data_IF_933868645523
#
_entry.id   IF_933868645523
#
_cell.length_a   1.000
_cell.length_b   1.000
_cell.length_c   1.000
_cell.angle_alpha   90.00
_cell.angle_beta   90.00
_cell.angle_gamma   90.00
#
_symmetry.space_group_name_H-M   'P 1'
#
loop_
_entity.id
_entity.type
_entity.pdbx_description
1 polymer ?
#
# COMPACT_ATOMS: atom_id res chain seq x y z
N UNK A 1 -14.90 16.45 22.89
CA UNK A 1 -12.89 16.95 22.08
C UNK A 1 -12.24 16.63 23.57
N UNK A 2 -12.43 17.90 24.93
CA UNK A 2 -11.58 17.70 25.16
C UNK A 2 -10.96 16.91 26.09
N UNK A 3 -11.76 15.73 26.43
CA UNK A 3 -11.89 14.86 27.53
C UNK A 3 -10.65 13.45 26.64
N UNK A 4 -11.11 13.83 25.02
CA UNK A 4 -10.09 13.04 24.00
C UNK A 4 -8.79 13.20 24.10
N UNK A 5 -8.50 14.87 23.75
CA UNK A 5 -7.50 16.12 24.08
C UNK A 5 -6.37 15.46 25.57
N UNK A 6 -7.14 15.40 26.23
CA UNK A 6 -6.34 15.08 27.48
C UNK A 6 -6.23 14.04 28.18
N UNK A 7 -6.96 12.96 27.74
CA UNK A 7 -6.25 11.26 27.61
C UNK A 7 -4.78 11.20 26.70
N UNK A 8 -4.84 11.87 25.52
CA UNK A 8 -3.81 11.54 25.00
C UNK A 8 -2.46 12.42 25.50
N UNK A 9 -2.68 13.89 25.98
CA UNK A 9 -1.68 14.75 26.77
C UNK A 9 -1.01 13.65 28.08
N UNK A 10 -2.16 12.87 28.79
CA UNK A 10 -1.72 12.11 29.67
C UNK A 10 -0.79 10.96 29.54
N UNK A 11 -1.23 10.54 28.00
CA UNK A 11 -0.22 9.07 27.31
C UNK A 11 -1.14 8.10 27.78
N UNK A 12 -2.46 8.12 27.87
CA UNK A 12 -3.71 7.40 27.83
C UNK A 12 -3.83 7.03 26.36
N UNK A 13 -3.74 5.22 25.76
CA UNK A 13 -4.76 5.38 24.60
C UNK A 13 -5.94 5.63 24.66
N UNK A 14 -6.25 5.98 23.67
CA UNK A 14 -7.53 6.25 22.71
C UNK A 14 -8.27 4.71 22.82
N UNK A 15 -9.50 4.33 22.54
CA UNK A 15 -10.49 3.43 22.41
C UNK A 15 -10.43 3.31 20.87
N UNK A 16 -10.80 2.33 19.86
CA UNK A 16 -11.02 2.59 18.73
C UNK A 16 -12.08 3.88 18.50
N UNK A 17 -13.30 3.57 19.05
CA UNK A 17 -14.71 4.73 19.09
C UNK A 17 -14.19 6.08 19.45
N UNK A 18 -13.55 6.46 20.30
CA UNK A 18 -12.96 7.99 20.51
C UNK A 18 -11.99 8.28 19.57
N UNK A 19 -11.14 7.15 19.26
CA UNK A 19 -10.71 7.65 17.79
C UNK A 19 -11.01 7.96 16.56
N UNK A 20 -11.96 6.77 16.40
CA UNK A 20 -13.13 7.21 14.81
C UNK A 20 -13.55 8.77 14.95
N UNK A 21 -14.08 9.05 16.70
CA UNK A 21 -14.51 10.09 16.54
C UNK A 21 -13.51 11.62 16.52
N UNK A 22 -12.57 10.78 17.25
CA UNK A 22 -11.23 12.22 16.56
C UNK A 22 -11.37 12.73 15.10
N UNK A 23 -10.87 11.54 14.27
CA UNK A 23 -10.66 11.75 13.34
C UNK A 23 -11.73 11.76 12.42
N UNK A 24 -13.25 11.64 12.51
CA UNK A 24 -14.30 12.30 11.55
C UNK A 24 -14.23 13.97 11.70
N UNK A 25 -14.23 14.10 13.21
CA UNK A 25 -14.21 15.96 13.16
C UNK A 25 -12.39 16.16 12.23
N UNK A 26 -11.73 15.75 12.38
CA UNK A 26 -10.08 16.12 11.55
C UNK A 26 -10.83 15.88 10.13
N UNK A 27 -11.47 15.02 9.44
CA UNK A 27 -11.50 14.79 8.06
C UNK A 27 -12.28 15.70 7.70
N UNK A 28 -13.30 15.75 8.48
CA UNK A 28 -14.61 17.37 8.68
C UNK A 28 -13.76 19.01 8.35
N UNK A 29 -13.18 19.21 9.00
CA UNK A 29 -12.37 19.78 8.75
C UNK A 29 -12.80 20.93 10.29
N UNK A 30 -13.09 20.32 11.26
CA UNK A 30 -13.96 20.72 12.39
C UNK A 30 -13.20 20.88 13.59
N UNK A 31 -11.84 20.65 13.10
CA UNK A 31 -10.89 20.42 14.67
C UNK A 31 -10.10 21.87 14.37
N UNK A 32 -9.73 22.94 15.36
CA UNK A 32 -8.84 23.94 15.23
C UNK A 32 -7.28 23.10 14.78
N UNK A 33 -6.50 23.73 14.08
CA UNK A 33 -5.36 23.48 13.42
C UNK A 33 -4.20 23.09 14.82
N UNK A 34 -4.21 23.92 15.91
CA UNK A 34 -3.45 23.93 17.17
C UNK A 34 -3.62 22.86 17.66
N UNK A 35 -4.62 22.33 18.06
CA UNK A 35 -5.28 21.27 18.53
C UNK A 35 -4.91 20.05 17.58
N UNK A 36 -5.45 20.29 16.24
CA UNK A 36 -4.83 18.78 15.67
C UNK A 36 -3.61 18.31 15.67
N UNK A 37 -2.35 19.60 15.63
CA UNK A 37 -0.90 19.68 15.70
C UNK A 37 -0.85 18.81 17.33
N UNK A 38 -1.21 19.25 18.45
CA UNK A 38 -1.00 18.99 19.99
C UNK A 38 -1.72 17.81 19.58
N UNK A 39 -3.16 16.99 19.07
CA UNK A 39 -3.33 15.59 18.81
C UNK A 39 -2.20 14.68 18.05
N UNK A 40 -1.79 14.97 17.48
CA UNK A 40 -1.43 14.20 16.44
C UNK A 40 0.63 14.15 16.94
N UNK A 41 0.89 15.04 17.29
CA UNK A 41 2.30 14.74 18.67
C UNK A 41 1.97 13.78 19.74
N UNK A 42 1.17 14.68 20.43
CA UNK A 42 0.80 13.22 21.38
C UNK A 42 0.38 12.11 21.26
N UNK A 43 -0.33 11.80 19.97
CA UNK A 43 -0.37 10.38 19.70
C UNK A 43 1.15 9.90 19.47
N UNK A 44 1.89 10.38 18.71
CA UNK A 44 3.44 10.59 17.89
C UNK A 44 4.49 10.06 18.97
N UNK A 45 4.23 10.60 20.07
CA UNK A 45 5.46 10.45 21.56
C UNK A 45 4.59 9.14 22.40
N UNK A 46 3.06 9.17 22.85
CA UNK A 46 2.33 8.23 22.92
C UNK A 46 2.90 6.30 21.66
N UNK A 47 2.80 6.65 21.19
CA UNK A 47 2.69 5.28 20.09
C UNK A 47 1.40 5.13 19.60
N UNK A 48 1.25 5.25 18.76
CA UNK A 48 -0.21 4.27 18.00
C UNK A 48 -0.87 3.12 18.40
N UNK A 49 -1.80 3.17 19.00
CA UNK A 49 -1.79 1.51 19.18
C UNK A 49 -2.96 1.34 18.34
N UNK A 50 -2.97 -0.22 17.86
CA UNK A 50 -3.97 -0.70 16.53
C UNK A 50 -5.27 -0.31 16.83
N UNK A 51 -6.11 -0.59 18.10
CA UNK A 51 -7.44 0.52 18.22
C UNK A 51 -7.59 1.61 17.97
N UNK A 52 -6.45 2.66 18.44
CA UNK A 52 -6.29 3.82 17.18
C UNK A 52 -6.13 3.86 15.85
N UNK A 53 -5.54 3.56 15.36
CA UNK A 53 -4.95 2.86 14.32
C UNK A 53 -6.59 2.54 13.21
N UNK A 54 -7.12 1.86 13.61
CA UNK A 54 -8.44 1.07 13.34
C UNK A 54 -9.89 2.32 13.40
N UNK A 55 -9.45 3.07 14.43
CA UNK A 55 -10.50 4.13 14.38
C UNK A 55 -10.38 4.90 13.59
N UNK A 56 -8.85 5.54 13.65
CA UNK A 56 -9.05 6.76 12.55
C UNK A 56 -9.14 5.96 11.10
N UNK A 57 -8.61 4.84 10.13
CA UNK A 57 -8.72 4.26 9.17
C UNK A 57 -10.24 4.50 8.74
N UNK A 58 -11.29 3.91 9.82
CA UNK A 58 -12.88 3.81 9.85
C UNK A 58 -13.63 5.15 10.29
N UNK A 59 -13.08 5.98 10.27
CA UNK A 59 -13.33 6.92 10.16
C UNK A 59 -12.94 8.22 8.82
N UNK A 60 -11.63 7.78 7.99
CA UNK A 60 -10.85 7.95 6.89
C UNK A 60 -12.19 7.12 5.81
N UNK A 61 -12.52 5.97 5.77
CA UNK A 61 -13.17 5.32 4.98
C UNK A 61 -14.66 5.32 5.03
N UNK A 62 -15.24 6.00 6.22
CA UNK A 62 -16.55 6.39 6.54
C UNK A 62 -17.14 7.95 5.44
N UNK A 63 -16.08 8.60 5.02
CA UNK A 63 -15.75 9.72 5.04
C UNK A 63 -15.07 10.25 3.45
N UNK A 64 -14.52 8.42 2.93
CA UNK A 64 -14.47 8.72 1.25
C UNK A 64 -15.55 8.49 0.87
N UNK A 65 -15.52 8.80 -0.66
CA UNK A 65 -16.07 8.83 -1.70
C UNK A 65 -16.42 7.42 -1.79
N UNK A 66 -17.86 7.03 -2.34
CA UNK A 66 -18.33 5.83 -2.42
C UNK A 66 -17.45 4.73 -3.44
N UNK A 67 -17.59 3.78 -3.94
CA UNK A 67 -16.84 2.36 -4.36
C UNK A 67 -17.35 1.17 -4.54
N UNK A 68 -17.95 1.06 -5.56
CA UNK A 68 -18.86 -0.18 -5.83
C UNK A 68 -18.12 -1.85 -5.87
N UNK A 69 -18.16 -1.79 -4.36
CA UNK A 69 -17.35 -2.96 -4.15
C UNK A 69 -17.85 -4.33 -4.67
N UNK A 70 -16.38 -5.19 -4.96
CA UNK A 70 -16.52 -6.51 -5.27
C UNK A 70 -17.25 -7.76 -4.66
N UNK A 71 -17.57 -8.64 -4.80
CA UNK A 71 -17.78 -9.69 -4.09
C UNK A 71 -17.07 -10.90 -4.05
N UNK A 72 -16.39 -10.97 -5.18
CA UNK A 72 -14.94 -11.90 -5.08
C UNK A 72 -14.02 -11.47 -4.54
N UNK A 73 -12.90 -12.06 -4.51
CA UNK A 73 -11.55 -12.13 -3.77
C UNK A 73 -10.81 -11.10 -4.28
N UNK A 74 -10.33 -10.10 -3.64
CA UNK A 74 -9.25 -9.04 -4.94
C UNK A 74 -8.37 -8.27 -3.47
N UNK A 75 -7.06 -7.80 -4.06
CA UNK A 75 -6.33 -7.61 -3.38
C UNK A 75 -6.10 -6.11 -3.67
N UNK A 76 -5.35 -5.75 -2.55
CA UNK A 76 -4.30 -4.53 -3.09
C UNK A 76 -2.87 -5.08 -2.92
N UNK A 77 -1.78 -4.03 -2.78
CA UNK A 77 -0.26 -4.50 -2.66
C UNK A 77 0.18 -2.96 -2.56
N UNK A 78 0.53 -2.04 -1.75
CA UNK A 78 0.36 -1.18 -1.57
C UNK A 78 1.91 -0.89 -0.10
N UNK A 79 2.65 0.32 0.00
CA UNK A 79 3.21 0.90 0.77
C UNK A 79 2.97 1.91 1.87
N UNK A 80 3.35 2.16 2.68
CA UNK A 80 3.67 3.64 3.71
C UNK A 80 4.15 4.64 3.09
N UNK A 81 5.42 3.78 1.83
CA UNK A 81 6.13 4.75 1.33
C UNK A 81 7.46 5.45 2.19
N UNK A 82 8.18 6.31 1.86
CA UNK A 82 9.24 6.81 2.86
C UNK A 82 10.27 6.58 3.20
N UNK A 83 10.28 5.30 2.88
CA UNK A 83 11.32 4.27 3.19
C UNK A 83 13.57 4.97 2.75
N UNK A 84 13.09 6.02 2.05
CA UNK A 84 14.21 6.51 1.76
C UNK A 84 15.00 5.79 0.81
N UNK A 85 14.65 5.09 0.54
CA UNK A 85 15.76 4.09 -0.80
C UNK A 85 15.71 4.52 -1.93
N UNK A 86 14.65 5.16 -2.48
CA UNK A 86 14.06 5.60 -3.91
C UNK A 86 14.14 4.44 -5.07
N UNK A 87 13.72 3.60 -4.51
CA UNK A 87 13.70 2.17 -5.48
C UNK A 87 12.55 2.44 -6.56
N UNK A 88 12.46 1.85 -7.74
CA UNK A 88 12.03 1.75 -8.65
C UNK A 88 10.14 1.49 -8.16
N UNK A 89 9.15 1.53 -8.88
CA UNK A 89 7.92 1.47 -8.20
C UNK A 89 6.97 0.15 -8.17
N UNK A 90 7.94 -0.65 -7.44
CA UNK A 90 7.57 -1.92 -7.25
C UNK A 90 6.41 -2.56 -7.08
N UNK A 91 5.58 -1.68 -5.79
CA UNK A 91 4.44 -2.49 -6.19
C UNK A 91 3.20 -1.80 -6.85
N UNK A 92 3.25 -1.16 -7.51
CA UNK A 92 2.86 -0.62 -9.06
C UNK A 92 2.98 -1.21 -10.01
N UNK A 93 4.35 -2.02 -10.56
CA UNK A 93 4.66 -2.64 -11.37
C UNK A 93 4.20 -4.26 -10.73
N UNK A 94 3.91 -4.58 -9.73
CA UNK A 94 3.55 -5.95 -9.00
C UNK A 94 1.98 -5.98 -9.28
N UNK A 95 1.37 -4.95 -9.44
CA UNK A 95 -0.30 -4.84 -9.19
C UNK A 95 -0.73 -5.58 -10.62
N UNK A 96 0.26 -5.30 -12.02
CA UNK A 96 -0.20 -5.90 -13.25
C UNK A 96 0.67 -6.94 -13.57
N UNK A 97 1.47 -7.25 -12.77
CA UNK A 97 2.00 -8.79 -13.25
C UNK A 97 0.88 -9.77 -12.15
N UNK A 98 0.71 -8.99 -11.05
CA UNK A 98 -0.52 -10.15 -10.73
C UNK A 98 -1.79 -10.09 -10.88
N UNK A 99 -2.09 -9.27 -11.87
CA UNK A 99 -2.87 -9.20 -12.63
C UNK A 99 -2.72 -10.17 -14.01
N UNK A 100 -1.76 -10.07 -14.40
CA UNK A 100 -1.16 -10.99 -15.77
C UNK A 100 -0.96 -12.31 -14.87
N UNK A 101 -0.89 -12.65 -13.51
CA UNK A 101 -1.18 -13.79 -13.52
C UNK A 101 -2.16 -14.89 -12.80
N UNK A 102 -3.32 -13.48 -13.14
CA UNK A 102 -4.85 -13.85 -12.85
C UNK A 102 -5.49 -13.80 -11.59
N UNK A 103 -4.82 -12.75 -10.70
CA UNK A 103 -5.60 -11.89 -9.61
C UNK A 103 -6.12 -10.87 -9.95
N UNK A 104 -7.05 -10.45 -8.88
CA UNK A 104 -7.67 -9.03 -9.10
C UNK A 104 -7.38 -8.28 -8.03
N UNK A 105 -6.69 -6.97 -9.05
CA UNK A 105 -5.82 -6.07 -7.78
C UNK A 105 -6.87 -4.53 -8.36
N UNK A 106 -7.18 -4.20 -6.82
CA UNK A 106 -7.31 -3.07 -6.99
C UNK A 106 -6.77 -1.54 -6.14
N UNK A 107 -5.88 -1.40 -6.84
CA UNK A 107 -4.92 -0.92 -5.88
C UNK A 107 -4.83 0.79 -5.96
N UNK A 108 -4.75 1.02 -4.34
CA UNK A 108 -5.14 2.15 -4.00
C UNK A 108 -3.59 3.14 -3.51
N UNK A 109 -3.70 4.26 -4.14
CA UNK A 109 -2.12 4.86 -4.21
C UNK A 109 -2.61 6.46 -4.02
N UNK A 110 -1.16 7.45 -4.02
CA UNK A 110 -0.87 8.60 -3.82
C UNK A 110 -0.25 9.12 -4.89
N UNK A 111 -0.19 10.48 -4.77
CA UNK A 111 1.27 11.21 -5.19
C UNK A 111 2.29 10.93 -4.49
N UNK A 112 3.59 10.83 -4.68
CA UNK A 112 4.53 11.09 -4.25
C UNK A 112 4.89 12.40 -3.06
N UNK A 113 5.46 11.92 -1.82
CA UNK A 113 5.37 12.74 -1.18
C UNK A 113 7.10 12.87 -0.55
N UNK A 114 7.88 12.17 -0.79
CA UNK A 114 9.39 11.48 -0.72
C UNK A 114 10.08 11.23 -1.63
N UNK A 115 9.54 10.05 -2.92
CA UNK A 115 10.41 10.00 -3.77
C UNK A 115 10.20 10.52 -4.90
N UNK A 116 11.36 10.49 -5.67
CA UNK A 116 11.38 11.14 -7.34
C UNK A 116 10.60 10.59 -8.00
N UNK A 117 9.78 9.64 -8.48
CA UNK A 117 8.65 9.47 -8.71
C UNK A 117 7.93 8.31 -7.56
N UNK A 118 5.97 9.00 -8.06
CA UNK A 118 5.45 7.84 -7.27
C UNK A 118 4.32 6.94 -8.19
N UNK A 119 4.04 6.27 -7.36
CA UNK A 119 2.88 5.78 -8.63
C UNK A 119 1.87 6.13 -9.15
N UNK A 120 1.10 7.45 -8.74
CA UNK A 120 0.44 7.69 -9.67
C UNK A 120 1.51 8.73 -11.04
N UNK A 121 2.25 9.16 -10.53
CA UNK A 121 3.19 9.95 -11.80
C UNK A 121 3.60 9.40 -12.60
N UNK A 122 3.78 7.76 -12.42
CA UNK A 122 4.51 6.50 -13.13
C UNK A 122 3.09 6.17 -14.00
N UNK A 123 2.25 5.68 -13.39
CA UNK A 123 0.49 5.42 -14.26
C UNK A 123 0.19 6.39 -15.42
N UNK A 124 0.31 8.04 -15.04
CA UNK A 124 -0.11 9.02 -15.47
C UNK A 124 1.25 9.28 -16.80
N UNK A 125 1.94 9.13 -16.72
CA UNK A 125 3.14 8.70 -17.54
C UNK A 125 3.25 7.61 -18.86
N UNK A 126 2.33 6.48 -18.09
CA UNK A 126 1.62 5.30 -19.58
C UNK A 126 0.72 6.26 -19.94
N UNK A 127 -0.30 7.02 -19.62
CA UNK A 127 -1.36 7.96 -20.43
C UNK A 127 -2.78 6.70 -19.43
N UNK A 128 -2.26 6.72 -18.47
CA UNK A 128 -3.37 6.18 -17.57
C UNK A 128 -4.15 7.31 -17.07
N UNK A 129 -5.76 7.03 -17.23
CA UNK A 129 -6.71 8.45 -16.89
C UNK A 129 -6.61 8.01 -15.06
N UNK A 130 -6.14 8.62 -14.04
CA UNK A 130 -6.18 9.08 -12.80
C UNK A 130 -7.98 9.14 -12.28
N UNK A 131 -8.74 9.66 -13.17
CA UNK A 131 -9.61 10.77 -13.30
C UNK A 131 -11.22 9.30 -13.46
N UNK A 132 -11.02 8.57 -13.48
CA UNK A 132 -11.14 7.59 -13.66
C UNK A 132 -12.91 7.31 -12.81
N UNK A 133 -13.73 6.97 -13.31
CA UNK A 133 -15.24 6.92 -12.52
C UNK A 133 -15.14 5.72 -11.37
N UNK A 134 -16.20 6.02 -10.62
CA UNK A 134 -15.97 4.48 -9.53
C UNK A 134 -16.39 3.11 -10.51
N UNK A 135 -17.17 3.65 -11.43
CA UNK A 135 -17.92 2.49 -12.04
C UNK A 135 -16.99 2.12 -13.35
N UNK A 136 -16.06 2.88 -13.94
CA UNK A 136 -15.08 2.49 -15.03
C UNK A 136 -13.95 1.64 -14.54
N UNK A 137 -13.59 2.41 -13.16
CA UNK A 137 -12.66 1.94 -12.56
C UNK A 137 -12.64 0.24 -11.93
N UNK A 138 -14.01 -0.07 -11.42
CA UNK A 138 -14.21 -1.34 -11.16
C UNK A 138 -14.62 -2.22 -12.62
N UNK A 139 -15.45 -1.65 -13.30
CA UNK A 139 -14.79 -2.46 -14.69
C UNK A 139 -13.77 -2.85 -15.19
N UNK A 140 -12.76 -1.97 -15.00
CA UNK A 140 -11.47 -2.32 -15.28
C UNK A 140 -11.07 -3.37 -14.23
N UNK A 141 -11.18 -3.63 -12.92
CA UNK A 141 -10.99 -4.95 -12.02
C UNK A 141 -11.64 -5.95 -12.87
N UNK A 142 -12.82 -6.08 -12.93
CA UNK A 142 -13.62 -6.69 -13.47
C UNK A 142 -13.00 -7.24 -14.48
N UNK A 143 -13.05 -6.87 -15.67
CA UNK A 143 -12.30 -6.98 -17.12
C UNK A 143 -11.37 -7.40 -17.07
N UNK A 144 -10.19 -6.09 -16.43
CA UNK A 144 -8.64 -6.69 -17.13
C UNK A 144 -7.65 -7.30 -15.59
N UNK A 145 -8.84 -7.01 -14.51
CA UNK A 145 -8.10 -7.55 -13.39
C UNK A 145 -7.03 -6.52 -12.50
N UNK A 146 -7.08 -5.68 -13.24
CA UNK A 146 -6.15 -4.78 -12.35
C UNK A 146 -6.82 -3.33 -12.79
N UNK A 147 -6.95 -1.84 -11.49
CA UNK A 147 -7.49 -0.67 -11.45
C UNK A 147 -6.47 0.18 -10.71
N UNK A 148 -6.26 1.57 -10.67
CA UNK A 148 -5.71 2.25 -9.96
C UNK A 148 -6.95 3.43 -8.93
N UNK A 149 -6.99 3.07 -7.79
CA UNK A 149 -7.74 4.38 -6.98
C UNK A 149 -6.81 5.42 -6.49
N UNK A 150 -7.05 6.56 -7.03
CA UNK A 150 -6.36 7.76 -6.96
C UNK A 150 -6.80 8.60 -5.57
N UNK A 151 -6.12 8.07 -4.71
CA UNK A 151 -6.12 8.72 -3.10
C UNK A 151 -7.21 10.20 -3.15
N UNK A 152 -6.85 11.23 -3.69
CA UNK A 152 -7.13 12.81 -3.85
C UNK A 152 -8.77 12.56 -4.37
N UNK A 153 -9.01 11.69 -4.94
CA UNK A 153 -10.29 11.65 -6.14
C UNK A 153 -11.31 10.99 -4.50
N UNK A 154 -10.85 9.89 -3.44
CA UNK A 154 -11.78 8.99 -2.38
C UNK A 154 -11.94 10.29 -1.46
N UNK A 155 -10.75 10.94 -0.86
CA UNK A 155 -10.55 11.52 0.32
C UNK A 155 -10.07 12.55 1.02
N UNK A 156 -11.27 13.52 -0.16
CA UNK A 156 -11.23 15.14 -0.17
C UNK A 156 -10.72 15.57 1.05
N UNK A 157 -11.92 15.03 2.24
CA UNK A 157 -11.35 15.46 3.57
C UNK A 157 -9.98 15.65 4.50
N UNK A 158 -9.28 14.79 3.41
CA UNK A 158 -7.31 14.75 4.21
C UNK A 158 -6.70 15.92 4.03
N UNK A 159 -7.51 16.99 3.01
CA UNK A 159 -7.44 18.56 2.32
C UNK A 159 -6.85 19.56 3.94
N UNK A 160 -7.90 19.18 5.09
CA UNK A 160 -8.27 19.63 5.87
C UNK A 160 -6.62 19.28 6.83
N UNK A 161 -6.03 18.40 7.37
CA UNK A 161 -5.51 17.85 7.92
C UNK A 161 -3.58 18.40 6.96
N UNK A 162 -3.88 18.70 6.12
CA UNK A 162 -2.67 18.81 5.20
C UNK A 162 -1.68 19.93 5.44
N UNK A 163 -2.49 21.59 6.09
CA UNK A 163 -1.43 23.08 6.48
C UNK A 163 -1.05 21.93 7.70
N UNK A 164 -1.40 21.33 8.48
CA UNK A 164 -0.72 20.85 9.82
C UNK A 164 0.42 20.14 9.22
N UNK A 165 0.03 18.57 8.69
CA UNK A 165 1.05 17.72 8.11
C UNK A 165 2.29 18.58 7.69
N UNK A 166 2.34 19.36 6.69
CA UNK A 166 3.15 20.63 5.98
C UNK A 166 4.00 21.21 7.18
N UNK A 167 3.47 21.89 8.11
CA UNK A 167 4.16 22.29 8.68
C UNK A 167 4.58 21.70 9.71
N UNK A 168 4.35 20.46 10.16
CA UNK A 168 5.29 19.97 11.18
C UNK A 168 6.11 18.67 10.85
N UNK A 169 5.65 18.82 9.38
CA UNK A 169 7.06 17.97 8.76
C UNK A 169 7.88 17.12 9.13
N UNK A 170 7.47 15.86 9.99
CA UNK A 170 7.19 15.05 11.03
C UNK A 170 6.37 13.79 10.54
N UNK A 171 6.75 12.85 10.63
CA UNK A 171 5.78 11.37 10.57
C UNK A 171 4.34 11.35 11.54
N UNK A 172 3.29 11.72 11.12
CA UNK A 172 2.69 10.74 12.28
C UNK A 172 1.44 9.96 11.91
N UNK A 173 0.64 9.62 12.47
CA UNK A 173 -0.31 8.24 12.24
C UNK A 173 -0.58 8.36 10.40
N UNK A 174 -1.08 9.50 10.33
CA UNK A 174 -1.35 10.23 8.84
C UNK A 174 -0.14 9.22 7.56
N UNK A 175 0.80 8.99 8.35
CA UNK A 175 1.79 8.05 7.19
C UNK A 175 1.54 6.46 7.16
N UNK A 176 0.89 5.96 8.23
CA UNK A 176 0.39 4.72 7.92
C UNK A 176 -1.02 4.51 7.43
N UNK A 177 -2.04 5.15 7.66
CA UNK A 177 -3.26 5.37 7.49
C UNK A 177 -3.74 4.98 5.82
N UNK A 178 -2.49 5.73 4.84
CA UNK A 178 -2.69 5.54 3.59
C UNK A 178 -2.98 4.36 2.63
N UNK A 179 -2.16 3.41 3.15
CA UNK A 179 -2.77 2.03 3.06
C UNK A 179 -3.92 1.37 3.03
N UNK A 180 -4.40 1.82 4.33
CA UNK A 180 -5.16 0.97 5.25
C UNK A 180 -6.94 1.46 4.85
N UNK A 181 -6.68 2.19 4.15
CA UNK A 181 -7.84 3.38 3.59
C UNK A 181 -8.37 2.84 2.28
N UNK A 182 -8.19 2.38 1.38
CA UNK A 182 -8.77 1.99 0.16
C UNK A 182 -10.02 1.81 0.32
N UNK A 183 -11.09 2.77 -0.66
CA UNK A 183 -12.28 2.67 -0.45
C UNK A 183 -13.08 1.44 -1.16
N UNK A 184 -12.13 0.90 -2.16
CA UNK A 184 -12.56 -0.53 -2.14
C UNK A 184 -12.77 -1.54 -1.19
N UNK A 185 -11.97 -1.32 0.02
CA UNK A 185 -11.75 -2.54 1.27
C UNK A 185 -11.73 -4.06 0.45
N UNK A 186 -10.57 -3.69 -0.32
CA UNK A 186 -10.03 -5.51 -0.22
C UNK A 186 -9.86 -6.60 0.75
N UNK A 187 -10.27 -7.75 0.59
CA UNK A 187 -9.85 -8.48 1.97
C UNK A 187 -8.60 -8.89 1.79
N UNK A 188 -8.28 -8.70 0.48
CA UNK A 188 -6.61 -9.33 1.07
C UNK A 188 -5.65 -8.31 0.38
N UNK A 189 -4.68 -8.02 1.78
CA UNK A 189 -3.43 -7.19 1.11
C UNK A 189 -2.42 -7.73 1.53
N UNK A 190 -1.76 -6.68 0.55
CA UNK A 190 -0.08 -7.00 1.08
C UNK A 190 0.34 -5.61 1.23
N UNK A 191 0.84 -5.47 2.28
CA UNK A 191 1.29 -4.09 2.63
C UNK A 191 2.58 -4.04 3.52
N UNK A 192 3.50 -3.07 2.72
CA UNK A 192 4.78 -2.66 3.18
C UNK A 192 4.52 -1.49 4.40
N UNK A 193 6.12 -1.73 5.62
CA UNK A 193 5.93 -0.99 6.39
C UNK A 193 7.44 0.24 6.37
N UNK A 194 7.55 1.11 6.46
CA UNK A 194 8.73 1.85 6.75
C UNK A 194 9.48 1.37 7.73
N UNK A 195 8.93 0.88 8.71
CA UNK A 195 9.24 0.38 10.16
C UNK A 195 9.32 -0.95 10.60
N UNK A 196 10.37 -1.66 10.86
CA UNK A 196 9.96 -3.43 11.25
C UNK A 196 8.84 -2.75 12.23
N UNK A 197 9.15 -2.30 13.62
CA UNK A 197 8.15 -2.23 14.70
C UNK A 197 7.07 -1.84 14.16
N UNK A 198 6.33 -1.28 13.14
CA UNK A 198 5.29 -1.35 12.76
C UNK A 198 4.59 -2.98 12.36
N UNK A 199 5.05 -4.12 12.01
CA UNK A 199 4.86 -5.24 10.89
C UNK A 199 3.45 -5.51 11.58
N UNK A 200 4.34 -5.80 13.13
CA UNK A 200 3.14 -6.12 13.50
C UNK A 200 1.58 -5.65 14.15
N UNK A 201 1.64 -4.46 14.97
CA UNK A 201 0.53 -3.55 15.25
C UNK A 201 -0.40 -3.40 14.03
N UNK A 202 0.48 -2.73 12.60
CA UNK A 202 -0.58 -2.98 11.42
C UNK A 202 -1.23 -4.23 10.84
N UNK A 203 -0.98 -5.42 11.42
CA UNK A 203 -1.01 -6.85 11.26
C UNK A 203 -2.62 -6.59 12.05
N UNK A 204 -2.18 -6.58 13.35
CA UNK A 204 -3.31 -6.67 14.52
C UNK A 204 -4.62 -5.32 14.24
N UNK A 205 -4.08 -4.31 13.19
CA UNK A 205 -5.25 -3.19 12.85
C UNK A 205 -5.87 -3.90 11.91
N UNK A 206 -5.25 -4.17 11.01
CA UNK A 206 -6.28 -5.31 9.94
C UNK A 206 -6.99 -6.10 9.80
N UNK A 207 -6.61 -7.23 11.04
CA UNK A 207 -7.40 -8.03 11.83
C UNK A 207 -8.47 -7.38 12.24
N UNK A 208 -8.25 -6.03 12.95
CA UNK A 208 -9.61 -5.69 13.84
C UNK A 208 -10.88 -4.90 12.83
N UNK A 209 -10.15 -4.39 11.77
CA UNK A 209 -10.94 -4.04 10.37
C UNK A 209 -11.32 -5.32 9.60
N UNK A 210 -11.59 -6.41 10.36
CA UNK A 210 -12.04 -7.53 9.52
C UNK A 210 -11.49 -7.78 8.28
N UNK A 211 -9.93 -8.09 7.94
CA UNK A 211 -9.32 -8.35 6.89
C UNK A 211 -8.99 -9.97 6.66
N UNK A 212 -9.79 -10.76 5.68
CA UNK A 212 -9.54 -11.90 5.86
C UNK A 212 -8.25 -12.37 5.88
N UNK A 213 -7.49 -11.74 4.63
CA UNK A 213 -5.78 -12.51 4.70
C UNK A 213 -5.32 -11.26 3.94
N UNK A 214 -3.75 -11.17 4.84
CA UNK A 214 -3.01 -9.88 4.74
C UNK A 214 -1.35 -10.99 4.68
N UNK A 215 -0.98 -9.78 4.74
CA UNK A 215 0.81 -9.84 4.92
C UNK A 215 1.45 -8.37 4.51
N UNK A 216 1.44 -8.28 6.36
CA UNK A 216 2.16 -7.03 6.47
C UNK A 216 3.90 -7.29 6.68
N UNK A 217 4.87 -6.18 5.79
CA UNK A 217 6.20 -6.63 5.61
C UNK A 217 7.31 -5.56 6.12
N UNK A 218 8.14 -5.58 6.45
CA UNK A 218 9.05 -4.70 5.89
C UNK A 218 10.59 -5.76 5.79
N UNK A 219 11.43 -5.19 4.51
CA UNK A 219 12.28 -6.23 3.67
C UNK A 219 13.35 -4.85 3.94
N UNK A 220 14.04 -5.01 5.04
CA UNK A 220 15.80 -5.13 5.33
C UNK A 220 15.89 -3.19 5.40
N UNK A 221 14.73 -2.31 5.85
CA UNK A 221 14.75 -1.33 5.14
C UNK A 221 13.69 -0.24 4.54
N UNK A 222 12.89 -1.53 3.53
CA UNK A 222 12.31 -0.88 2.93
C UNK A 222 10.80 -1.54 3.14
N UNK A 223 9.72 -0.70 2.53
CA UNK A 223 8.24 -0.86 2.82
C UNK A 223 8.41 -2.02 1.59
N UNK A 224 8.84 -3.18 1.42
CA UNK A 224 8.36 -4.04 0.40
C UNK A 224 9.34 -5.37 0.37
N UNK A 225 8.75 -6.40 -0.01
CA UNK A 225 9.59 -7.90 0.03
C UNK A 225 11.27 -7.24 -0.52
N UNK A 226 12.05 -7.63 0.41
CA UNK A 226 13.13 -7.62 -0.13
C UNK A 226 13.58 -8.34 -0.92
N UNK A 227 14.68 -7.95 -2.02
CA UNK A 227 15.77 -9.21 -2.34
C UNK A 227 17.28 -8.92 -2.20
N UNK A 228 17.88 -7.54 -1.14
CA UNK A 228 18.73 -7.66 -0.42
C UNK A 228 19.43 -8.31 0.73
N UNK A 229 18.37 -8.76 1.86
CA UNK A 229 18.38 -9.06 3.10
C UNK A 229 17.01 -9.97 3.04
N UNK A 230 16.76 -10.00 4.50
CA UNK A 230 15.65 -10.45 5.30
C UNK A 230 14.51 -9.50 4.79
N UNK A 231 13.33 -10.24 5.19
CA UNK A 231 12.04 -10.20 5.39
C UNK A 231 11.35 -10.33 6.63
N UNK A 232 10.85 -9.52 7.38
CA UNK A 232 9.94 -9.58 8.39
C UNK A 232 8.82 -9.60 7.87
N UNK A 233 7.85 -10.31 8.36
CA UNK A 233 6.26 -10.75 7.93
C UNK A 233 5.65 -10.99 9.32
N UNK A 234 4.26 -10.28 9.20
CA UNK A 234 3.27 -10.68 9.82
C UNK A 234 1.91 -10.91 9.00
N UNK A 235 1.63 -11.94 8.88
CA UNK A 235 0.72 -12.69 7.85
C UNK A 235 -0.55 -12.96 9.05
N UNK A 236 -1.65 -12.37 8.30
CA UNK A 236 -3.18 -12.90 8.67
C UNK A 236 -3.86 -13.97 7.59
N UNK A 237 -3.85 -15.40 8.29
CA UNK A 237 -4.78 -16.12 7.69
C UNK A 237 -5.58 -17.09 8.70
N UNK A 238 -6.69 -17.37 8.58
CA UNK A 238 -8.10 -17.56 9.31
C UNK A 238 -8.38 -17.22 10.52
N UNK A 239 -8.37 -15.46 10.41
CA UNK A 239 -8.40 -14.48 11.72
C UNK A 239 -6.84 -14.76 12.69
N UNK A 240 -6.08 -15.68 12.46
CA UNK A 240 -4.63 -15.31 13.59
C UNK A 240 -3.56 -15.23 12.55
N UNK A 241 -2.66 -14.28 13.21
CA UNK A 241 -1.55 -13.63 12.92
C UNK A 241 -0.11 -14.17 13.02
N UNK A 242 0.63 -14.66 12.45
CA UNK A 242 1.39 -15.54 12.35
C UNK A 242 3.26 -14.84 12.04
N UNK A 243 3.90 -14.52 12.89
CA UNK A 243 4.99 -13.63 12.35
C UNK A 243 6.36 -14.73 12.05
N UNK A 244 6.94 -14.46 10.89
CA UNK A 244 8.33 -14.82 10.36
C UNK A 244 9.17 -14.16 9.36
N UNK A 245 10.35 -15.17 9.31
CA UNK A 245 11.11 -14.11 8.33
C UNK A 245 11.21 -14.70 7.23
N UNK A 246 11.28 -14.57 6.03
CA UNK A 246 11.60 -14.62 4.78
C UNK A 246 13.02 -14.31 4.24
N UNK A 247 13.98 -15.24 3.42
CA UNK A 247 15.07 -14.24 2.68
C UNK A 247 14.75 -14.64 1.06
N UNK A 248 15.68 -13.91 0.23
CA UNK A 248 15.85 -14.40 -1.30
C UNK A 248 15.74 -15.65 -1.74
N UNK A 249 16.36 -16.74 -0.71
CA UNK A 249 16.55 -18.02 -1.24
C UNK A 249 15.06 -19.07 -1.29
N UNK A 250 14.01 -18.10 -0.67
CA UNK A 250 12.26 -19.00 0.26
C UNK A 250 11.98 -18.68 -1.25
N UNK A 251 12.13 -17.66 -2.33
CA UNK A 251 11.59 -16.97 -3.51
C UNK A 251 12.65 -18.00 -4.47
N UNK A 252 13.58 -18.49 -4.00
CA UNK A 252 14.40 -18.98 -5.10
C UNK A 252 14.94 -18.02 -6.04
N UNK A 253 15.20 -17.43 -5.47
CA UNK A 253 16.58 -16.08 -5.81
C UNK A 253 17.71 -15.95 -5.14
N UNK A 254 18.89 -15.46 -5.68
CA UNK A 254 20.16 -14.85 -5.62
C UNK A 254 20.10 -13.98 -4.61
N UNK A 255 20.46 -13.16 -3.21
CA UNK A 255 20.90 -12.08 -3.14
C UNK A 255 21.09 -10.95 -4.23
N UNK A 256 20.57 -9.83 -4.15
CA UNK A 256 20.81 -8.64 -5.11
C UNK A 256 21.21 -7.39 -4.06
N UNK A 257 22.59 -6.78 -4.71
CA UNK A 257 22.34 -5.46 -3.76
C UNK A 257 21.04 -4.45 -3.77
N UNK A 258 20.36 -3.69 -3.05
CA UNK A 258 20.00 -2.89 -3.11
C UNK A 258 19.88 -1.69 -4.15
N UNK A 259 20.82 -0.91 -4.46
CA UNK A 259 21.32 -0.47 -5.74
C UNK A 259 20.76 -1.16 -7.21
N UNK A 260 21.19 -2.17 -7.16
CA UNK A 260 20.19 -2.65 -8.42
C UNK A 260 19.36 -2.48 -8.79
N UNK A 261 18.32 -1.74 -7.56
CA UNK A 261 16.29 -1.69 -8.24
C UNK A 261 16.57 -0.30 -7.57
N UNK A 262 17.53 0.70 -7.76
CA UNK A 262 17.06 1.76 -7.71
C UNK A 262 16.17 2.42 -8.72
N UNK A 263 15.68 3.00 -8.74
CA UNK A 263 14.95 4.29 -9.46
C UNK A 263 15.32 5.43 -10.16
N UNK A 264 14.93 5.82 -10.86
CA UNK A 264 15.03 7.08 -11.03
C UNK A 264 14.24 8.51 -11.19
N UNK A 265 14.10 9.02 -12.16
CA UNK A 265 12.53 10.23 -12.16
C UNK A 265 11.94 9.27 -12.90
N UNK A 266 10.55 10.18 -12.90
CA UNK A 266 9.66 9.60 -14.10
C UNK A 266 9.48 9.00 -15.23
N UNK A 267 10.75 9.62 -15.95
CA UNK A 267 10.83 9.06 -17.60
C UNK A 267 11.69 7.77 -17.36
N UNK A 268 12.63 8.01 -16.52
CA UNK A 268 13.92 6.47 -16.18
C UNK A 268 12.99 5.98 -15.73
N UNK A 269 11.75 5.92 -14.43
CA UNK A 269 11.34 4.81 -14.16
C UNK A 269 10.17 4.09 -15.29
N UNK A 270 9.38 5.24 -16.34
CA UNK A 270 8.78 4.41 -16.97
C UNK A 270 9.33 3.83 -17.76
N UNK A 271 10.94 4.09 -18.47
CA UNK A 271 11.57 3.44 -19.21
C UNK A 271 12.04 1.77 -18.40
N UNK A 272 12.27 1.76 -17.37
CA UNK A 272 12.48 0.99 -16.37
C UNK A 272 11.64 -0.34 -16.39
N UNK A 273 10.54 0.44 -15.68
CA UNK A 273 9.25 -0.32 -15.36
C UNK A 273 8.72 -0.75 -17.07
N UNK A 274 8.65 -0.30 -18.08
CA UNK A 274 8.37 -1.26 -19.17
C UNK A 274 9.36 -1.89 -19.83
N UNK A 275 10.52 -1.90 -19.36
CA UNK A 275 11.78 -2.93 -19.38
C UNK A 275 11.21 -4.39 -18.33
N UNK A 276 11.37 -3.81 -18.00
CA UNK A 276 10.52 -5.05 -16.58
C UNK A 276 9.12 -6.04 -16.77
N UNK A 277 8.81 -4.98 -17.04
CA UNK A 277 7.04 -5.40 -17.65
C UNK A 277 6.84 -6.06 -19.23
N UNK A 278 8.21 -6.39 -19.92
CA UNK A 278 8.37 -6.66 -21.20
C UNK A 278 9.89 -7.58 -20.98
N UNK A 279 10.19 -8.33 -20.24
CA UNK A 279 10.64 -9.12 -19.76
C UNK A 279 12.41 -8.81 -20.20
N UNK A 280 12.85 -7.51 -19.83
CA UNK A 280 13.58 -7.18 -20.54
C UNK A 280 14.75 -6.44 -19.06
N UNK A 281 14.03 -6.16 -17.91
CA UNK A 281 14.94 -5.90 -16.78
C UNK A 281 15.61 -6.75 -16.52
N UNK A 282 16.42 -6.24 -15.51
CA UNK A 282 17.80 -7.01 -15.17
C UNK A 282 17.40 -7.85 -14.37
N UNK A 283 18.25 -9.18 -13.92
CA UNK A 283 17.23 -9.96 -12.89
C UNK A 283 17.24 -9.47 -11.45
N UNK A 284 17.62 -8.26 -11.15
CA UNK A 284 17.47 -8.06 -9.77
C UNK A 284 16.07 -7.23 -10.01
N UNK A 285 16.22 -6.67 -11.37
CA UNK A 285 14.88 -5.97 -11.92
C UNK A 285 13.35 -6.31 -11.61
N UNK A 286 13.45 -8.22 -12.33
CA UNK A 286 12.76 -8.92 -12.20
C UNK A 286 12.20 -9.87 -10.87
N UNK A 287 13.15 -9.69 -10.20
CA UNK A 287 13.07 -10.48 -8.86
C UNK A 287 12.59 -9.49 -7.60
N UNK A 288 12.58 -8.58 -7.75
CA UNK A 288 11.85 -7.99 -6.86
C UNK A 288 10.84 -7.54 -7.16
N UNK A 289 10.25 -7.26 -8.58
CA UNK A 289 8.33 -7.79 -8.65
C UNK A 289 7.92 -8.82 -8.45
N UNK A 290 8.96 -10.04 -8.67
CA UNK A 290 8.53 -11.51 -9.03
C UNK A 290 7.93 -11.87 -7.13
N UNK A 291 8.77 -11.34 -5.78
CA UNK A 291 8.44 -11.63 -4.74
C UNK A 291 7.42 -11.31 -4.22
N UNK A 292 7.41 -9.66 -4.75
CA UNK A 292 6.19 -9.26 -3.97
C UNK A 292 4.77 -9.90 -4.81
N UNK A 293 4.93 -10.17 -5.60
CA UNK A 293 3.64 -10.76 -6.40
C UNK A 293 3.76 -12.42 -6.14
N UNK A 294 4.54 -13.18 -5.65
CA UNK A 294 4.52 -14.31 -4.78
C UNK A 294 4.19 -14.40 -3.64
N UNK A 295 4.54 -13.72 -2.83
CA UNK A 295 3.69 -13.28 -1.24
C UNK A 295 2.12 -12.98 -1.73
N UNK A 296 1.96 -12.26 -2.75
CA UNK A 296 0.71 -11.87 -2.92
C UNK A 296 0.05 -12.84 -3.41
N UNK A 297 0.66 -13.52 -4.03
CA UNK A 297 -0.24 -15.16 -4.57
C UNK A 297 -0.67 -15.73 -3.53
N UNK A 298 0.49 -16.13 -2.48
CA UNK A 298 0.50 -16.90 -1.32
C UNK A 298 -0.97 -16.38 -0.55
N UNK A 299 -1.13 -15.30 -0.13
CA UNK A 299 -2.29 -14.77 -0.08
C UNK A 299 -3.76 -15.14 -0.58
N UNK A 300 -3.41 -15.62 -2.13
CA UNK A 300 -4.56 -16.46 -2.54
C UNK A 300 -4.69 -17.67 -2.77
N UNK A 301 -3.73 -18.59 -2.17
CA UNK A 301 -3.57 -19.93 -1.50
C UNK A 301 -2.73 -20.58 -2.68
N UNK A 302 -2.19 -20.43 -3.30
CA UNK A 302 -0.98 -20.59 -3.83
C UNK A 302 0.73 -20.47 -2.80
N UNK A 303 0.67 -21.56 -2.50
CA UNK A 303 1.53 -21.77 -1.49
C UNK A 303 3.15 -21.56 -1.18
N UNK A 304 3.70 -22.13 -2.73
CA UNK A 304 5.04 -22.25 -2.80
C UNK A 304 5.31 -20.79 -3.50
N UNK A 305 5.91 -20.37 -2.69
CA UNK A 305 6.63 -18.76 -3.27
C UNK A 305 7.53 -19.12 -4.31
N UNK A 306 8.43 -20.24 -4.43
CA UNK A 306 9.25 -20.30 -5.56
C UNK A 306 8.91 -20.56 -7.06
N UNK A 307 7.31 -21.38 -6.79
CA UNK A 307 6.60 -21.90 -7.97
C UNK A 307 6.07 -20.37 -8.59
N UNK A 308 5.66 -19.65 -7.21
CA UNK A 308 5.11 -18.45 -7.95
C UNK A 308 5.95 -17.37 -7.87
N UNK A 309 7.19 -17.05 -7.55
CA UNK A 309 8.04 -16.36 -8.40
C UNK A 309 8.54 -16.90 -9.77
N UNK A 310 8.65 -17.84 -10.04
CA UNK A 310 8.61 -18.41 -11.06
C UNK A 310 7.53 -17.97 -12.49
N UNK A 311 6.50 -17.84 -11.99
CA UNK A 311 5.43 -17.70 -12.95
C UNK A 311 4.80 -16.12 -12.82
N UNK A 312 5.21 -15.32 -11.99
CA UNK A 312 5.57 -13.88 -12.26
C UNK A 312 6.34 -13.23 -12.92
N UNK A 313 8.03 -14.16 -13.19
CA UNK A 313 8.93 -13.90 -13.87
C UNK A 313 8.38 -14.02 -15.45
N UNK A 314 7.75 -15.58 -15.62
CA UNK A 314 6.84 -16.17 -16.49
C UNK A 314 5.83 -14.94 -17.39
N UNK A 315 4.72 -14.54 -16.07
CA UNK A 315 4.19 -13.38 -16.98
C UNK A 315 4.32 -11.88 -17.32
N UNK A 316 6.03 -11.74 -16.74
CA UNK A 316 6.73 -10.07 -17.43
C UNK A 316 7.58 -11.11 -18.33
N UNK A 317 7.84 -11.91 -18.71
CA UNK A 317 8.90 -12.38 -20.42
C UNK A 317 7.94 -12.35 -21.01
N UNK A 318 6.53 -12.76 -20.80
CA UNK A 318 5.61 -12.55 -21.85
C UNK A 318 4.90 -11.88 -22.38
N UNK A 319 5.42 -10.35 -21.86
CA UNK A 319 4.97 -9.54 -21.97
C UNK A 319 3.48 -9.09 -21.99
N UNK A 320 2.52 -9.88 -21.13
CA UNK A 320 0.99 -9.27 -21.00
C UNK A 320 0.87 -8.32 -19.58
N UNK A 321 1.60 -8.45 -18.77
CA UNK A 321 1.57 -7.24 -17.54
C UNK A 321 1.70 -5.84 -18.55
N UNK A 322 2.83 -5.48 -19.24
CA UNK A 322 2.96 -4.31 -20.12
C UNK A 322 1.38 -4.44 -21.19
N UNK A 323 0.91 -5.45 -21.72
CA UNK A 323 -0.76 -5.46 -22.68
C UNK A 323 -1.84 -4.95 -21.68
N UNK A 324 -1.89 -5.24 -20.40
CA UNK A 324 -2.64 -4.48 -19.64
C UNK A 324 -2.43 -3.60 -19.13
N UNK A 325 -1.38 -2.55 -19.06
CA UNK A 325 -1.17 -1.64 -19.18
C UNK A 325 -1.57 -0.68 -19.80
N UNK A 326 -1.54 -1.49 -21.13
CA UNK A 326 -1.94 -0.32 -22.70
C UNK A 326 -3.61 -0.70 -22.62
N UNK A 327 -4.52 -1.44 -22.13
CA UNK A 327 -5.46 -1.79 -22.39
C UNK A 327 -6.27 -0.99 -20.83
N UNK A 328 -5.66 -0.77 -19.97
CA UNK A 328 -6.09 0.00 -18.84
C UNK A 328 -5.67 1.57 -19.45
N UNK A 329 -5.16 2.08 -20.21
CA UNK A 329 -4.72 3.36 -20.59
C UNK A 329 -5.69 3.89 -21.60
N UNK A 330 -6.34 2.75 -22.35
CA UNK A 330 -6.76 2.97 -23.19
C UNK A 330 -8.43 2.39 -22.43
N UNK A 331 -8.68 2.36 -21.11
CA UNK A 331 -10.10 2.03 -20.63
C UNK A 331 -10.59 3.08 -20.21
N UNK A 332 -11.88 3.22 -20.88
CA UNK A 332 -12.59 4.72 -20.79
C UNK A 332 -13.57 4.33 -19.64
#
# INVERSE_FOLDING_TARGET
METIINKLYEQHPLTQEESQHLFDIIIRGDLDPILMASALTALKIKGETPDEIAGAAKALLANANPFPRPDYDFADIVGTGGDGHNTINISTTAAFVAAACGLKVAKHGNRSVSSKSGSSDLLDSFGINLAMSAEDTRSAVDKLGVAFLFAPQYHSGVRHAMPVRQTMKTRTIFNILGPLINPARPNIELMGVYNEELVRPIAETMLKMGMKRAAVVHGSGLDEVAIHGNTTVAEIKDGQITEYTLTPEDFGLTAHPLEAIKGGDPEENKAIITNILTGKGSDAQLGAVAVNVALLMRLFGHEDLKANTQQAIEAMNSGKAFELVNQLAAHA
#
